data_IF_398029285648
#
_entry.id   IF_398029285648
#
_cell.length_a   1.000
_cell.length_b   1.000
_cell.length_c   1.000
_cell.angle_alpha   90.00
_cell.angle_beta   90.00
_cell.angle_gamma   90.00
#
_symmetry.space_group_name_H-M   'P 1'
#
loop_
_entity.id
_entity.type
_entity.pdbx_description
1 polymer ?
#
# COMPACT_ATOMS: atom_id res chain seq x y z
N UNK A 1 20.21 23.84 -12.07
CA UNK A 1 20.75 23.85 -10.58
C UNK A 1 19.76 22.84 -9.89
N UNK A 2 18.31 23.51 -10.34
CA UNK A 2 16.83 23.16 -9.15
C UNK A 2 16.71 22.02 -9.46
N UNK A 3 16.51 21.23 -10.86
CA UNK A 3 16.24 19.75 -10.78
C UNK A 3 17.08 18.65 -10.09
N UNK A 4 17.99 18.84 -9.69
CA UNK A 4 18.83 17.84 -8.91
C UNK A 4 18.26 17.89 -7.70
N UNK A 5 17.94 19.10 -6.78
CA UNK A 5 17.41 19.35 -5.41
C UNK A 5 16.07 18.50 -5.49
N UNK A 6 15.24 18.91 -6.49
CA UNK A 6 13.61 18.50 -6.49
C UNK A 6 14.38 17.04 -7.06
N UNK A 7 14.83 16.05 -7.15
CA UNK A 7 15.51 14.74 -7.71
C UNK A 7 15.21 14.29 -6.07
N UNK A 8 16.42 14.79 -5.57
CA UNK A 8 16.78 14.37 -4.22
C UNK A 8 15.57 14.61 -3.32
N UNK A 9 14.97 15.80 -3.31
CA UNK A 9 13.30 15.52 -2.30
C UNK A 9 12.65 14.72 -2.61
N UNK A 10 12.00 15.02 -3.88
CA UNK A 10 11.71 13.37 -4.41
C UNK A 10 11.72 12.41 -4.01
N UNK A 11 13.35 11.66 -4.15
CA UNK A 11 14.08 10.34 -3.71
C UNK A 11 13.67 10.52 -2.07
N UNK A 12 14.11 11.64 -1.11
CA UNK A 12 13.80 11.52 0.27
C UNK A 12 12.17 11.13 0.46
N UNK A 13 11.12 12.11 -0.22
CA UNK A 13 9.67 11.80 0.06
C UNK A 13 9.07 10.45 -0.34
N UNK A 14 9.98 9.80 -1.38
CA UNK A 14 9.69 8.55 -1.86
C UNK A 14 10.14 7.44 -1.24
N UNK A 15 10.95 8.10 -0.25
CA UNK A 15 12.24 6.43 0.92
C UNK A 15 11.46 6.18 2.06
N UNK A 16 10.32 4.86 1.73
CA UNK A 16 10.03 4.08 3.02
C UNK A 16 11.75 3.38 3.30
N UNK A 17 12.68 4.45 4.48
CA UNK A 17 13.16 3.94 5.39
C UNK A 17 13.32 2.52 5.73
N UNK A 18 12.39 1.87 6.19
CA UNK A 18 12.20 0.85 6.61
C UNK A 18 11.92 -0.26 5.15
N UNK A 19 12.73 -1.72 4.90
CA UNK A 19 12.31 -2.22 4.67
C UNK A 19 11.28 -3.71 4.70
N UNK A 20 10.78 -3.70 5.75
CA UNK A 20 10.17 -4.68 6.29
C UNK A 20 8.63 -3.99 6.47
N UNK A 21 8.42 -2.84 6.45
CA UNK A 21 7.36 -1.97 6.60
C UNK A 21 7.40 -1.77 4.86
N UNK A 22 8.19 -1.55 3.73
CA UNK A 22 7.70 -1.58 2.52
C UNK A 22 7.53 -2.84 2.10
N UNK A 23 8.00 -4.41 2.68
CA UNK A 23 7.28 -5.95 2.21
C UNK A 23 6.11 -5.61 2.44
N UNK A 24 5.58 -5.39 3.76
CA UNK A 24 4.12 -5.64 4.45
C UNK A 24 3.49 -4.36 3.52
N UNK A 25 4.00 -3.65 3.17
CA UNK A 25 2.67 -2.67 2.49
C UNK A 25 2.43 -3.37 1.02
N UNK A 26 3.74 -3.66 0.29
CA UNK A 26 3.89 -4.53 -1.39
C UNK A 26 3.18 -5.91 -0.78
N UNK A 27 3.00 -6.29 0.22
CA UNK A 27 2.52 -7.98 0.48
C UNK A 27 0.76 -7.39 0.74
N UNK A 28 -0.04 -6.51 1.68
CA UNK A 28 -0.80 -6.23 1.35
C UNK A 28 -1.70 -6.05 0.40
N UNK A 29 -0.78 -5.22 -0.23
CA UNK A 29 -1.38 -4.69 -1.96
C UNK A 29 -2.07 -6.10 -2.62
N UNK A 30 -0.91 -7.24 -2.83
CA UNK A 30 -0.97 -8.36 -3.56
C UNK A 30 -2.46 -9.12 -2.93
N UNK A 31 -2.38 -9.19 -1.25
CA UNK A 31 -3.51 -9.53 -0.95
C UNK A 31 -4.82 -9.05 -1.78
N UNK A 32 -4.64 -7.60 -1.32
CA UNK A 32 -6.36 -6.93 -1.71
C UNK A 32 -6.64 -6.59 -3.24
N UNK A 33 -5.84 -7.45 -4.42
CA UNK A 33 -5.76 -7.65 -6.08
C UNK A 33 -5.28 -6.42 -6.73
N UNK A 34 -4.21 -6.48 -6.17
CA UNK A 34 -3.24 -5.34 -6.64
C UNK A 34 -1.59 -5.93 -7.01
N UNK A 35 -0.99 -5.43 -7.86
CA UNK A 35 0.42 -5.38 -8.22
C UNK A 35 1.30 -5.04 -6.89
N UNK A 36 1.43 -5.61 -6.00
CA UNK A 36 2.13 -4.78 -4.88
C UNK A 36 3.92 -4.98 -5.51
N UNK A 37 4.29 -6.02 -5.92
CA UNK A 37 5.81 -5.52 -6.25
C UNK A 37 5.93 -4.29 -7.30
N UNK A 38 5.05 -4.40 -8.22
CA UNK A 38 5.28 -2.92 -9.01
C UNK A 38 4.74 -1.64 -8.58
N UNK A 39 4.18 -1.75 -7.57
CA UNK A 39 3.67 -0.67 -7.05
C UNK A 39 4.56 0.59 -6.62
N UNK A 40 4.13 1.89 -6.79
CA UNK A 40 5.04 2.83 -6.43
C UNK A 40 4.57 3.26 -4.98
N UNK A 41 5.09 3.35 -3.88
CA UNK A 41 4.99 4.00 -3.12
C UNK A 41 5.86 5.46 -3.00
N UNK A 42 4.82 6.67 -1.83
CA UNK A 42 5.03 7.57 -2.35
C UNK A 42 4.49 8.19 -0.80
N UNK A 43 5.23 9.99 -0.53
CA UNK A 43 5.23 9.95 0.87
C UNK A 43 4.89 9.40 2.04
N UNK A 44 5.91 8.75 2.30
CA UNK A 44 6.11 7.22 3.28
C UNK A 44 6.62 8.17 4.64
N UNK A 45 5.72 8.65 5.32
CA UNK A 45 5.64 9.05 6.39
C UNK A 45 5.56 8.68 8.30
N UNK A 46 6.42 8.92 9.66
CA UNK A 46 5.78 8.73 10.25
C UNK A 46 5.03 9.86 10.56
N UNK A 47 3.42 9.59 11.31
CA UNK A 47 2.53 10.94 11.58
C UNK A 47 2.43 10.75 12.91
N UNK A 48 2.03 9.91 13.86
CA UNK A 48 1.69 9.73 15.10
C UNK A 48 3.14 8.44 15.94
N UNK A 49 3.31 8.84 17.32
CA UNK A 49 3.98 7.85 17.91
C UNK A 49 3.44 8.31 19.46
N UNK A 50 4.12 7.15 20.05
CA UNK A 50 3.74 6.40 21.56
C UNK A 50 4.99 6.78 22.15
N UNK A 51 5.41 7.43 22.83
CA UNK A 51 6.92 7.27 23.96
C UNK A 51 6.79 6.30 24.68
N UNK A 52 7.78 5.10 24.89
CA UNK A 52 9.32 5.60 24.28
C UNK A 52 9.30 5.20 23.02
N UNK A 53 8.96 5.14 21.97
CA UNK A 53 8.95 4.64 20.10
C UNK A 53 8.16 3.91 19.83
N UNK A 54 7.81 3.18 20.70
CA UNK A 54 7.24 1.53 20.42
C UNK A 54 6.27 1.61 19.55
N UNK A 55 5.07 2.27 19.56
CA UNK A 55 4.07 2.50 18.60
C UNK A 55 3.74 3.25 17.87
N UNK A 56 3.90 3.10 16.57
CA UNK A 56 4.54 4.38 15.48
C UNK A 56 3.21 4.52 14.33
N UNK A 57 2.76 5.36 13.85
CA UNK A 57 1.69 5.33 12.39
C UNK A 57 2.56 6.11 11.94
N UNK A 58 2.31 5.40 10.43
CA UNK A 58 3.21 6.36 9.42
C UNK A 58 1.53 5.93 8.18
N UNK A 59 1.62 7.42 7.24
CA UNK A 59 0.81 7.49 6.01
C UNK A 59 1.82 7.13 5.24
N UNK A 60 1.37 6.71 4.20
CA UNK A 60 1.56 6.49 2.64
C UNK A 60 0.60 6.73 1.51
N UNK A 61 1.15 6.87 0.26
CA UNK A 61 0.27 7.16 -1.02
C UNK A 61 0.94 5.65 -2.17
N UNK A 62 -0.34 5.05 -2.66
CA UNK A 62 0.84 4.59 -3.72
C UNK A 62 -0.22 4.17 -5.02
N UNK A 63 0.46 4.43 -5.99
CA UNK A 63 -0.45 4.23 -7.22
C UNK A 63 0.19 2.70 -7.55
N UNK A 64 -0.73 1.61 -7.53
CA UNK A 64 -0.94 0.30 -7.91
C UNK A 64 -1.35 0.00 -8.88
N UNK A 65 -0.58 -0.89 -9.38
CA UNK A 65 -1.93 -1.59 -10.71
C UNK A 65 -2.75 -2.60 -10.02
N UNK A 66 -4.20 -2.32 -10.73
CA UNK A 66 -4.95 -3.65 -10.40
C UNK A 66 -4.73 -4.83 -11.18
N UNK A 67 -4.89 -6.09 -10.43
CA UNK A 67 -5.23 -7.08 -11.38
C UNK A 67 -6.54 -7.67 -11.74
N UNK A 68 -6.23 -7.81 -13.15
CA UNK A 68 -7.44 -8.36 -13.57
C UNK A 68 -8.77 -9.09 -12.87
N UNK A 69 -9.69 -9.41 -13.20
CA UNK A 69 -10.46 -9.85 -12.38
C UNK A 69 -10.38 -11.86 -12.85
N UNK A 70 -9.96 -11.56 -14.27
CA UNK A 70 -9.86 -13.06 -14.87
C UNK A 70 -8.84 -13.70 -14.36
N UNK A 71 -7.74 -12.84 -14.13
CA UNK A 71 -6.79 -13.79 -13.14
C UNK A 71 -6.83 -13.91 -11.73
N UNK A 72 -7.79 -13.23 -10.70
CA UNK A 72 -8.31 -13.62 -9.63
C UNK A 72 -8.95 -15.07 -9.55
N UNK A 73 -9.76 -15.53 -10.64
CA UNK A 73 -10.16 -16.75 -10.43
C UNK A 73 -9.35 -18.08 -10.66
N UNK A 74 -8.50 -17.72 -11.45
CA UNK A 74 -7.04 -19.05 -11.70
C UNK A 74 -6.55 -19.25 -10.67
N UNK A 75 -5.62 -17.73 -9.75
CA UNK A 75 -4.79 -18.15 -8.80
C UNK A 75 -5.73 -18.92 -7.47
N UNK A 76 -6.53 -19.27 -7.26
CA UNK A 76 -7.04 -20.10 -6.23
C UNK A 76 -7.71 -21.33 -6.91
N UNK A 77 -7.01 -21.84 -8.29
CA UNK A 77 -7.87 -22.94 -8.99
C UNK A 77 -6.37 -23.72 -9.08
N UNK A 78 -5.23 -23.39 -8.37
CA UNK A 78 -4.37 -24.18 -8.54
C UNK A 78 -4.25 -25.16 -7.48
N UNK A 79 -4.75 -26.33 -7.39
CA UNK A 79 -4.94 -27.29 -6.76
C UNK A 79 -5.36 -28.50 -7.03
N UNK A 80 -5.49 -28.86 -8.59
CA UNK A 80 -5.35 -30.47 -9.11
C UNK A 80 -4.95 -30.35 -10.55
N UNK A 81 -4.16 -31.31 -10.10
CA UNK A 81 -3.44 -32.01 -11.42
C UNK A 81 -4.22 -32.86 -12.12
N UNK A 82 -3.96 -33.10 -13.40
CA UNK A 82 -4.13 -33.71 -14.50
C UNK A 82 -5.37 -33.87 -14.80
N UNK A 83 -5.06 -33.17 -16.52
CA UNK A 83 -6.74 -33.94 -17.39
C UNK A 83 -6.28 -33.53 -18.72
N UNK A 84 -5.63 -34.35 -19.61
CA UNK A 84 -5.55 -33.61 -21.33
C UNK A 84 -7.11 -33.41 -21.55
N UNK A 85 -6.93 -32.59 -22.43
CA UNK A 85 -8.25 -32.02 -23.19
C UNK A 85 -7.51 -31.02 -24.17
N UNK A 86 -7.95 -31.18 -25.54
CA UNK A 86 -7.11 -30.06 -26.44
C UNK A 86 -9.01 -29.28 -26.71
N UNK A 87 -8.50 -28.19 -26.28
CA UNK A 87 -9.39 -27.13 -26.70
C UNK A 87 -9.21 -25.88 -27.41
N UNK A 88 -9.00 -25.99 -28.45
CA UNK A 88 -9.19 -25.02 -29.43
C UNK A 88 -10.10 -23.95 -29.30
N UNK A 89 -9.93 -22.70 -28.10
CA UNK A 89 -10.59 -21.68 -28.54
C UNK A 89 -9.75 -20.19 -28.67
N UNK A 90 -9.38 -19.59 -29.90
CA UNK A 90 -8.73 -18.39 -29.68
C UNK A 90 -9.95 -17.23 -29.68
N UNK A 91 -10.30 -16.91 -28.26
CA UNK A 91 -10.88 -15.93 -27.73
C UNK A 91 -9.65 -15.24 -27.22
N UNK A 92 -8.88 -14.63 -28.25
CA UNK A 92 -8.36 -13.43 -27.75
C UNK A 92 -8.76 -12.43 -27.41
N UNK A 93 -8.87 -12.44 -25.87
CA UNK A 93 -10.01 -11.43 -24.99
C UNK A 93 -8.73 -10.17 -25.16
N UNK A 94 -9.62 -9.04 -25.63
CA UNK A 94 -8.35 -7.92 -26.04
C UNK A 94 -7.34 -7.34 -24.47
N UNK A 95 -6.25 -7.46 -25.19
CA UNK A 95 -5.56 -7.09 -23.93
C UNK A 95 -5.85 -5.82 -23.32
N UNK A 96 -6.46 -5.87 -22.14
CA UNK A 96 -7.08 -4.68 -21.70
C UNK A 96 -6.08 -4.10 -21.08
N UNK A 97 -6.17 -3.16 -21.39
CA UNK A 97 -5.14 -1.39 -20.64
C UNK A 97 -4.73 -1.47 -19.06
N UNK A 98 -3.54 -1.62 -18.72
CA UNK A 98 -3.43 -1.54 -17.61
C UNK A 98 -4.04 -0.26 -16.79
N UNK A 99 -4.71 -1.14 -15.99
CA UNK A 99 -6.04 0.11 -14.77
C UNK A 99 -4.98 0.17 -13.69
N UNK A 100 -4.73 1.38 -13.60
CA UNK A 100 -3.92 2.04 -12.41
C UNK A 100 -4.43 2.74 -11.25
N UNK A 101 -4.58 2.63 -9.89
CA UNK A 101 -5.73 3.48 -8.51
C UNK A 101 -4.42 3.81 -7.83
N UNK A 102 -4.36 5.14 -7.85
CA UNK A 102 -4.32 6.12 -6.99
C UNK A 102 -4.70 5.56 -5.07
N UNK A 103 -4.37 5.30 -4.08
CA UNK A 103 -4.49 4.60 -3.16
C UNK A 103 -3.54 4.87 -1.99
N UNK A 104 -4.80 5.44 -1.40
CA UNK A 104 -4.26 6.15 0.60
C UNK A 104 -4.48 4.77 1.61
N UNK A 105 -2.52 5.14 1.90
CA UNK A 105 -2.17 3.78 2.94
C UNK A 105 -2.15 4.28 4.30
N UNK A 106 -2.44 3.80 5.67
CA UNK A 106 -1.85 3.87 7.09
C UNK A 106 -1.02 2.72 7.32
N UNK A 107 0.23 2.73 7.62
CA UNK A 107 0.45 1.48 8.78
C UNK A 107 0.18 1.91 9.98
N UNK A 108 0.53 0.88 10.85
CA UNK A 108 0.41 0.80 12.33
C UNK A 108 1.66 0.30 12.90
N UNK A 109 2.81 0.50 13.13
CA UNK A 109 4.04 -0.72 13.43
C UNK A 109 3.84 -0.36 14.85
N UNK A 110 3.83 -2.19 16.09
CA UNK A 110 4.78 -2.43 16.79
C UNK A 110 5.45 -2.98 17.09
N UNK A 111 6.55 -2.42 17.57
CA UNK A 111 7.96 -3.07 17.38
C UNK A 111 7.95 -3.59 18.40
N UNK A 112 7.38 -3.85 19.78
CA UNK A 112 7.23 -4.88 20.59
C UNK A 112 6.86 -6.64 20.24
N UNK A 113 5.87 -6.00 19.30
CA UNK A 113 5.33 -7.68 18.85
C UNK A 113 6.26 -7.78 17.80
N UNK A 114 6.25 -7.17 16.70
CA UNK A 114 6.46 -6.95 15.36
C UNK A 114 4.89 -7.07 14.44
N UNK A 115 4.13 -6.04 15.00
CA UNK A 115 2.98 -6.01 13.56
C UNK A 115 2.82 -5.21 13.51
N UNK A 116 2.37 -5.50 12.09
CA UNK A 116 2.11 -4.25 11.14
C UNK A 116 1.12 -4.44 10.65
N UNK A 117 -0.01 -3.78 11.26
CA UNK A 117 -0.97 -3.37 10.37
C UNK A 117 -1.13 -2.51 9.22
N UNK A 118 -1.13 -2.81 8.06
CA UNK A 118 -1.76 -1.72 6.98
C UNK A 118 -2.92 -2.34 6.44
N UNK A 119 -3.46 -0.83 6.13
CA UNK A 119 -4.83 -0.33 6.04
C UNK A 119 -4.68 0.32 4.54
N UNK A 120 -5.19 0.24 3.17
CA UNK A 120 -5.35 1.14 2.11
C UNK A 120 -7.14 1.03 2.05
N UNK A 121 -6.91 1.93 1.07
CA UNK A 121 -8.06 3.23 1.01
C UNK A 121 -7.93 3.70 -0.28
N UNK A 122 -9.23 3.76 -1.02
CA UNK A 122 -9.61 4.90 -2.21
C UNK A 122 -10.16 6.29 -1.89
N UNK A 123 -10.40 6.06 -0.56
CA UNK A 123 -10.85 7.71 -0.29
C UNK A 123 -10.39 8.27 0.74
N UNK A 124 -9.45 9.67 1.10
CA UNK A 124 -8.58 9.87 1.61
C UNK A 124 -9.71 10.17 3.04
N UNK A 125 -11.17 10.10 3.18
CA UNK A 125 -11.85 10.47 4.49
C UNK A 125 -11.52 9.47 4.88
N UNK A 126 -11.65 8.22 4.66
CA UNK A 126 -11.40 6.58 5.17
C UNK A 126 -10.29 6.99 5.96
N UNK A 127 -9.20 7.10 5.33
CA UNK A 127 -7.82 6.99 6.12
C UNK A 127 -7.59 8.04 6.90
N UNK A 128 -8.48 9.18 6.70
CA UNK A 128 -8.76 10.33 8.09
C UNK A 128 -9.05 9.71 9.22
N UNK A 129 -10.41 8.96 9.05
CA UNK A 129 -11.64 8.35 9.80
C UNK A 129 -10.81 7.52 10.70
N UNK A 130 -9.82 6.49 10.31
CA UNK A 130 -8.90 5.53 10.72
C UNK A 130 -7.77 6.14 10.97
N UNK A 131 -7.07 6.75 11.22
CA UNK A 131 -5.77 7.77 11.41
C UNK A 131 -6.28 8.03 13.49
N UNK A 132 -7.69 9.10 13.05
CA UNK A 132 -8.15 9.81 14.53
C UNK A 132 -8.22 8.58 15.35
N UNK A 133 -9.10 7.25 14.86
CA UNK A 133 -9.04 6.03 16.36
C UNK A 133 -7.39 5.60 16.33
N UNK A 134 -6.60 5.61 15.02
CA UNK A 134 -5.42 4.70 16.02
C UNK A 134 -4.09 6.03 16.42
N UNK A 135 -4.91 6.96 16.35
CA UNK A 135 -3.63 7.92 16.36
C UNK A 135 -4.35 8.63 18.23
N UNK A 136 -4.99 7.98 18.45
CA UNK A 136 -5.76 8.19 19.78
C UNK A 136 -4.99 7.89 21.16
N UNK A 137 -4.49 9.14 21.81
CA UNK A 137 -3.17 9.22 22.73
C UNK A 137 -1.99 9.31 22.32
N UNK A 138 -1.37 9.13 21.32
CA UNK A 138 -0.43 9.43 20.50
C UNK A 138 -0.27 10.87 20.64
N UNK A 139 1.09 10.97 20.29
CA UNK A 139 1.82 12.40 19.92
C UNK A 139 1.90 12.36 18.30
N UNK A 140 1.05 13.50 18.04
CA UNK A 140 0.71 13.10 16.61
C UNK A 140 1.88 14.48 16.35
N UNK A 141 3.00 14.16 15.04
CA UNK A 141 3.84 14.50 14.12
C UNK A 141 3.14 15.97 13.43
N UNK A 142 4.38 16.80 13.07
CA UNK A 142 4.04 17.72 11.47
C UNK A 142 3.66 16.94 10.06
N UNK A 143 3.73 15.71 10.30
CA UNK A 143 3.05 14.84 8.98
C UNK A 143 1.72 14.75 9.08
N UNK A 144 1.25 14.46 10.31
CA UNK A 144 -0.20 14.92 10.41
C UNK A 144 -1.15 16.00 9.53
N UNK A 145 -0.85 16.79 9.03
CA UNK A 145 -1.37 18.05 8.48
C UNK A 145 -2.33 17.35 7.51
N UNK A 146 -3.88 17.63 7.62
CA UNK A 146 -4.54 17.00 6.63
C UNK A 146 -5.12 15.71 7.07
N UNK A 147 -4.79 15.15 8.43
CA UNK A 147 -5.03 13.81 8.66
C UNK A 147 -5.91 13.79 10.04
N UNK A 148 -5.88 15.43 11.06
CA UNK A 148 -6.51 15.61 11.70
C UNK A 148 -8.11 16.18 11.31
N UNK A 149 -9.16 15.95 12.05
CA UNK A 149 -10.13 17.21 12.04
C UNK A 149 -9.38 18.04 12.30
N UNK A 150 -9.91 19.96 12.11
CA UNK A 150 -10.14 20.77 12.84
C UNK A 150 -10.00 20.99 14.02
#
# INVERSE_FOLDING_TARGET
MLDWLKHLRERWDNWCGDRDMELAIRKHLSENGYYGRTAKLKSVRMVAVQRPGWFQVFRFEATARRVPPHLLSEAHSSGQAGSSGEVDSSDEVPDAAPVYDELYGLVKDDIRHKINVVRVFDREDERRALFVRWSEGLICLRGAHGLKSP
#
